data_IF_179616573557
#
_entry.id   IF_179616573557
#
_cell.length_a   1.000
_cell.length_b   1.000
_cell.length_c   1.000
_cell.angle_alpha   90.00
_cell.angle_beta   90.00
_cell.angle_gamma   90.00
#
_symmetry.space_group_name_H-M   'P 1'
#
loop_
_entity.id
_entity.type
_entity.pdbx_description
1 polymer ?
#
# COMPACT_ATOMS: atom_id res chain seq x y z
N UNK A 1 -2.69 16.23 1.96
CA UNK A 1 -2.43 14.98 1.68
C UNK A 1 -1.30 14.15 2.47
N UNK A 2 -1.44 13.02 2.51
CA UNK A 2 -0.83 11.81 3.08
C UNK A 2 -0.58 10.89 2.51
N UNK A 3 0.97 10.30 2.77
CA UNK A 3 1.24 9.07 2.20
C UNK A 3 1.68 7.88 2.72
N UNK A 4 0.83 6.40 2.53
CA UNK A 4 1.11 5.40 3.79
C UNK A 4 2.19 4.77 3.04
N UNK A 5 3.50 4.58 3.83
CA UNK A 5 4.50 3.93 2.72
C UNK A 5 4.46 2.72 4.00
N UNK A 6 4.06 1.13 2.91
CA UNK A 6 4.29 0.08 3.43
C UNK A 6 5.60 -0.84 2.85
N UNK A 7 6.29 -1.16 3.96
CA UNK A 7 7.43 -2.32 2.99
C UNK A 7 6.90 -3.45 3.46
N UNK A 8 7.72 -4.32 2.32
CA UNK A 8 7.28 -5.54 2.23
C UNK A 8 8.17 -6.65 1.99
N UNK A 9 8.48 -7.66 2.22
CA UNK A 9 9.46 -8.64 1.83
C UNK A 9 8.83 -9.84 1.26
N UNK A 10 8.96 -9.82 -0.28
CA UNK A 10 8.61 -10.56 -1.14
C UNK A 10 8.99 -11.98 -1.63
N UNK A 11 9.22 -12.89 -1.89
CA UNK A 11 9.57 -13.99 -2.53
C UNK A 11 9.68 -13.75 -3.59
N UNK A 12 10.90 -13.74 -4.62
CA UNK A 12 10.42 -13.64 -6.31
C UNK A 12 9.90 -14.40 -6.73
N UNK A 13 9.61 -15.48 -6.59
CA UNK A 13 8.57 -16.45 -6.89
C UNK A 13 7.43 -15.74 -6.85
N UNK A 14 6.61 -15.79 -6.00
CA UNK A 14 5.57 -14.97 -5.44
C UNK A 14 4.82 -13.14 -5.81
N UNK A 15 5.90 -12.84 -6.59
CA UNK A 15 5.90 -11.69 -7.13
C UNK A 15 4.50 -11.09 -7.86
N UNK A 16 4.64 -11.83 -8.93
CA UNK A 16 4.02 -11.80 -10.23
C UNK A 16 2.41 -11.37 -9.33
N UNK A 17 2.03 -12.55 -8.21
CA UNK A 17 0.86 -12.57 -8.06
C UNK A 17 0.18 -11.62 -6.79
N UNK A 18 1.27 -11.52 -6.31
CA UNK A 18 1.53 -10.09 -5.39
C UNK A 18 1.12 -8.73 -6.16
N UNK A 19 1.69 -8.37 -6.74
CA UNK A 19 1.07 -7.71 -7.68
C UNK A 19 0.13 -7.58 -8.43
N UNK A 20 -0.77 -8.72 -8.60
CA UNK A 20 -1.85 -8.99 -9.12
C UNK A 20 -3.46 -8.47 -8.48
N UNK A 21 -2.75 -8.99 -7.01
CA UNK A 21 -3.59 -8.77 -5.95
C UNK A 21 -3.73 -7.68 -5.10
N UNK A 22 -1.97 -6.60 -5.06
CA UNK A 22 -2.39 -5.86 -4.83
C UNK A 22 -2.82 -4.80 -5.46
N UNK A 23 -3.40 -4.63 -7.19
CA UNK A 23 -3.71 -4.00 -8.17
C UNK A 23 -5.68 -4.42 -7.59
N UNK A 24 -5.79 -5.30 -7.71
CA UNK A 24 -7.53 -5.35 -7.34
C UNK A 24 -7.93 -4.97 -5.73
N UNK A 25 -6.59 -5.32 -4.47
CA UNK A 25 -6.80 -4.93 -3.37
C UNK A 25 -7.52 -3.25 -3.38
N UNK A 26 -6.08 -2.47 -4.10
CA UNK A 26 -5.97 -0.86 -3.98
C UNK A 26 -6.97 -0.58 -4.75
N UNK A 27 -7.75 -1.15 -6.16
CA UNK A 27 -8.58 -0.89 -6.64
C UNK A 27 -10.29 -0.92 -6.41
N UNK A 28 -10.37 -1.76 -4.97
CA UNK A 28 -11.64 -1.87 -4.08
C UNK A 28 -11.48 -0.65 -3.58
N UNK A 29 -10.17 -0.53 -2.53
CA UNK A 29 -10.36 0.05 -1.33
C UNK A 29 -10.45 1.78 -2.03
N UNK A 30 -10.06 1.93 -2.76
CA UNK A 30 -10.27 3.30 -4.03
C UNK A 30 -11.79 3.35 -4.48
N UNK A 31 -12.38 2.42 -4.52
CA UNK A 31 -13.56 2.65 -4.81
C UNK A 31 -14.64 2.80 -3.56
N UNK A 32 -14.29 1.90 -2.60
CA UNK A 32 -15.36 1.49 -1.43
C UNK A 32 -14.84 2.52 0.04
N UNK A 33 -13.69 2.93 -0.19
CA UNK A 33 -13.38 3.79 1.19
C UNK A 33 -13.19 5.29 0.60
N UNK A 34 -13.87 5.95 1.18
CA UNK A 34 -13.56 7.89 1.46
C UNK A 34 -12.14 8.32 1.19
N UNK A 35 -11.73 9.02 0.60
CA UNK A 35 -10.50 9.66 0.84
C UNK A 35 -8.71 8.70 0.46
N UNK A 36 -9.34 7.24 0.17
CA UNK A 36 -8.45 6.45 -0.99
C UNK A 36 -8.44 7.23 -1.75
N UNK A 37 -6.95 6.96 -2.54
CA UNK A 37 -6.63 7.52 -3.25
C UNK A 37 -6.06 6.74 -4.46
N UNK A 38 -5.42 5.42 -4.44
CA UNK A 38 -4.78 4.48 -4.48
C UNK A 38 -3.44 4.47 -4.51
N UNK A 39 -2.48 3.70 -5.24
CA UNK A 39 -0.97 3.78 -4.85
C UNK A 39 -0.35 3.18 -5.74
N UNK A 40 0.66 3.28 -5.13
CA UNK A 40 1.45 3.02 -6.48
C UNK A 40 3.09 1.87 -5.86
N UNK A 41 3.93 0.92 -6.67
CA UNK A 41 4.83 0.14 -5.88
C UNK A 41 6.10 0.10 -6.48
N UNK A 42 6.90 -0.16 -5.87
CA UNK A 42 8.88 0.23 -5.74
C UNK A 42 8.54 -1.01 -5.33
N UNK A 43 9.91 -1.17 -6.39
CA UNK A 43 11.20 -2.82 -6.14
C UNK A 43 12.57 -2.17 -6.20
N UNK A 44 13.07 -2.60 -4.56
CA UNK A 44 14.09 -2.19 -4.24
C UNK A 44 15.35 -2.74 -5.60
N UNK A 45 15.75 -1.77 -6.31
CA UNK A 45 16.95 -2.17 -7.32
C UNK A 45 18.05 -3.21 -6.80
N UNK A 46 18.55 -3.02 -5.77
CA UNK A 46 19.37 -3.98 -5.12
C UNK A 46 18.54 -5.35 -4.24
N UNK A 47 17.60 -5.23 -3.96
CA UNK A 47 17.03 -6.19 -3.66
C UNK A 47 15.95 -6.35 -4.07
N UNK A 48 15.79 -7.64 -4.91
CA UNK A 48 13.89 -7.87 -5.72
C UNK A 48 13.16 -8.25 -4.64
N UNK A 49 13.64 -8.62 -3.82
CA UNK A 49 12.88 -9.30 -2.33
C UNK A 49 11.79 -8.08 -1.50
N UNK A 50 12.70 -6.97 -1.71
CA UNK A 50 12.10 -5.79 -1.08
C UNK A 50 10.99 -4.80 -2.19
N UNK A 51 10.28 -4.83 -1.36
CA UNK A 51 8.69 -3.80 -2.15
C UNK A 51 8.20 -2.95 -1.26
N UNK A 52 7.98 -1.71 -1.62
CA UNK A 52 7.32 -0.66 -1.00
C UNK A 52 5.82 -0.06 -1.89
N UNK A 53 4.88 -0.58 -0.86
CA UNK A 53 3.66 0.33 -1.76
C UNK A 53 3.29 1.53 -1.15
N UNK A 54 3.17 2.65 -1.78
CA UNK A 54 2.80 3.87 -1.41
C UNK A 54 1.35 4.70 -1.34
N UNK A 55 0.61 4.44 -0.54
CA UNK A 55 -0.81 5.04 -1.16
C UNK A 55 -0.60 6.27 -0.74
N UNK A 56 -1.94 7.06 -1.25
CA UNK A 56 -2.36 8.37 -1.17
C UNK A 56 -3.47 8.11 -0.82
N UNK A 57 -3.60 9.13 0.53
CA UNK A 57 -5.05 9.32 1.06
C UNK A 57 -4.84 10.93 1.24
N UNK A 58 -6.51 11.64 1.06
CA UNK A 58 -6.93 12.63 1.67
C UNK A 58 -6.70 13.44 3.14
N UNK A 59 -6.50 12.54 3.91
CA UNK A 59 -6.41 13.22 5.10
C UNK A 59 -5.72 11.50 5.75
N UNK A 60 -5.37 12.29 7.58
CA UNK A 60 -5.10 10.86 7.99
C UNK A 60 -5.61 10.38 8.73
N UNK A 61 -6.73 11.32 9.21
CA UNK A 61 -7.71 11.30 9.90
C UNK A 61 -8.69 9.57 8.87
N UNK A 62 -8.97 10.51 7.49
CA UNK A 62 -9.83 8.81 6.33
C UNK A 62 -8.84 7.47 6.90
N UNK A 63 -7.77 7.66 7.08
CA UNK A 63 -6.76 6.57 6.59
C UNK A 63 -7.01 5.90 7.92
N UNK A 64 -6.87 6.68 8.99
CA UNK A 64 -6.42 5.85 10.56
C UNK A 64 -8.24 5.16 10.70
N UNK A 65 -9.03 5.99 9.94
CA UNK A 65 -10.47 5.28 10.35
C UNK A 65 -10.43 3.91 9.52
N UNK A 66 -10.12 3.96 8.45
CA UNK A 66 -9.81 2.94 8.00
C UNK A 66 -9.09 1.30 8.35
N UNK A 67 -7.93 2.14 9.29
CA UNK A 67 -7.06 0.91 9.45
C UNK A 67 -7.49 0.66 11.03
N UNK A 68 -8.26 1.38 11.81
CA UNK A 68 -9.07 1.03 13.18
C UNK A 68 -10.34 0.75 12.58
N UNK A 69 -11.20 0.72 11.35
CA UNK A 69 -12.30 -0.16 11.52
C UNK A 69 -12.40 -1.53 10.94
N UNK A 70 -10.71 -2.14 11.24
CA UNK A 70 -10.75 -3.61 10.27
C UNK A 70 -11.00 -3.29 8.65
N UNK A 71 -11.38 -2.14 8.19
CA UNK A 71 -11.33 -2.85 6.47
C UNK A 71 -9.94 -2.82 6.04
N UNK A 72 -8.49 -2.65 6.70
CA UNK A 72 -7.55 -2.92 6.33
C UNK A 72 -7.61 -4.67 5.96
N UNK A 73 -8.46 -5.54 6.36
CA UNK A 73 -8.69 -6.76 5.62
C UNK A 73 -8.58 -6.97 4.63
N UNK A 74 -9.01 -6.07 3.91
CA UNK A 74 -8.86 -6.07 2.16
C UNK A 74 -7.73 -6.48 1.82
N UNK A 75 -6.71 -6.21 2.81
CA UNK A 75 -5.13 -6.46 2.06
C UNK A 75 -4.71 -7.89 2.71
N UNK A 76 -6.00 -8.42 3.33
CA UNK A 76 -5.65 -9.88 4.04
C UNK A 76 -4.83 -11.15 2.60
N UNK A 77 -5.07 -11.13 1.41
CA UNK A 77 -4.43 -11.79 0.74
C UNK A 77 -3.16 -11.63 0.56
N UNK A 78 -3.04 -10.75 0.57
CA UNK A 78 -1.26 -10.04 0.07
C UNK A 78 -0.43 -10.23 1.15
N UNK A 79 -1.10 -10.72 2.36
CA UNK A 79 0.05 -11.38 3.67
C UNK A 79 -0.30 -12.75 3.59
N UNK A 80 -0.36 -13.44 2.40
CA UNK A 80 -0.07 -14.50 2.01
C UNK A 80 0.55 -14.54 1.24
N UNK A 81 1.00 -13.79 0.26
CA UNK A 81 2.47 -13.81 -0.57
C UNK A 81 3.09 -12.72 -0.22
N UNK A 82 3.65 -12.13 0.70
CA UNK A 82 4.31 -11.32 1.15
C UNK A 82 3.99 -10.87 2.82
N UNK A 83 5.39 -10.81 3.71
CA UNK A 83 5.13 -10.26 5.17
C UNK A 83 5.48 -8.57 4.84
N UNK A 84 4.65 -8.14 5.69
CA UNK A 84 4.85 -6.40 5.48
C UNK A 84 5.53 -6.60 6.97
N UNK A 85 6.79 -5.44 6.77
CA UNK A 85 7.50 -5.22 7.93
C UNK A 85 7.34 -4.27 8.51
N UNK A 86 6.92 -3.25 7.65
CA UNK A 86 6.30 -1.72 8.46
C UNK A 86 5.21 -0.97 7.88
N UNK A 87 4.27 -0.37 8.39
CA UNK A 87 3.66 0.70 8.23
C UNK A 87 4.33 2.58 7.99
N UNK A 88 4.55 3.27 7.61
CA UNK A 88 5.65 4.62 7.88
C UNK A 88 3.63 5.94 7.41
N UNK A 89 3.61 6.79 8.00
CA UNK A 89 2.54 7.50 8.04
C UNK A 89 3.74 9.23 7.63
N UNK A 90 3.62 9.77 6.39
CA UNK A 90 3.82 10.73 6.23
C UNK A 90 3.04 12.07 5.53
N UNK A 91 3.21 13.03 5.87
CA UNK A 91 2.87 14.76 5.44
C UNK A 91 3.53 14.49 4.02
N UNK A 92 2.21 14.58 2.89
CA UNK A 92 3.01 14.94 1.97
C UNK A 92 3.56 16.57 1.77
N UNK A 93 4.71 17.13 1.76
CA UNK A 93 4.97 18.40 1.93
C UNK A 93 5.02 19.32 0.55
N UNK A 94 5.22 18.33 -0.55
CA UNK A 94 5.32 19.00 -1.66
C UNK A 94 5.17 17.96 -2.74
N UNK A 95 4.80 17.70 -3.93
CA UNK A 95 4.77 17.00 -4.86
C UNK A 95 5.71 17.62 -6.13
N UNK A 96 6.53 17.45 -7.08
CA UNK A 96 7.27 18.38 -7.59
C UNK A 96 7.64 17.52 -8.99
N UNK A 97 6.68 16.33 -9.03
CA UNK A 97 7.33 14.82 -9.94
C UNK A 97 6.48 15.51 -11.45
N UNK A 98 7.03 15.13 -12.50
CA UNK A 98 6.59 16.17 -14.01
C UNK A 98 6.71 14.81 -14.79
#
# INVERSE_FOLDING_TARGET
>A
MIRIIYSWKVEPENLDLFIETWKKTTNKIHEEVPGARGSFMLQNDKDPSEIKTIARWDSHEQWKLFWHQNKHHQMGTMHKLGNRVSVEVYQEVDDFTQ
#
